data_IF_100600544940
#
_entry.id   IF_100600544940
#
_cell.length_a   1.000
_cell.length_b   1.000
_cell.length_c   1.000
_cell.angle_alpha   90.00
_cell.angle_beta   90.00
_cell.angle_gamma   90.00
#
_symmetry.space_group_name_H-M   'P 1'
#
loop_
_entity.id
_entity.type
_entity.pdbx_description
1 polymer ?
#
# COMPACT_ATOMS: atom_id res chain seq x y z
N UNK A 1 -11.93 4.52 -11.58
CA UNK A 1 -12.88 4.38 -10.33
C UNK A 1 -12.29 4.93 -9.23
N UNK A 2 -13.52 5.15 -8.19
CA UNK A 2 -13.20 5.62 -6.70
C UNK A 2 -11.64 5.31 -5.66
N UNK A 3 -11.63 4.42 -5.67
CA UNK A 3 -10.52 3.40 -5.22
C UNK A 3 -9.30 3.94 -6.08
N UNK A 4 -9.35 3.77 -7.49
CA UNK A 4 -7.90 4.29 -8.31
C UNK A 4 -7.68 6.10 -7.44
N UNK A 5 -8.72 6.58 -7.51
CA UNK A 5 -8.07 7.92 -7.29
C UNK A 5 -7.88 8.30 -5.77
N UNK A 6 -8.35 7.30 -4.64
CA UNK A 6 -7.99 7.25 -3.50
C UNK A 6 -6.61 7.18 -3.50
N UNK A 7 -5.54 5.89 -4.14
CA UNK A 7 -4.92 5.55 -4.58
C UNK A 7 -3.72 6.34 -4.81
N UNK A 8 -4.01 7.42 -6.51
CA UNK A 8 -3.28 8.50 -6.35
C UNK A 8 -3.94 9.72 -5.22
N UNK A 9 -4.03 9.63 -4.38
CA UNK A 9 -4.12 10.88 -3.37
C UNK A 9 -3.34 10.40 -2.53
N UNK A 10 -3.18 9.15 -1.95
CA UNK A 10 -2.56 8.87 -1.09
C UNK A 10 -0.73 8.32 -1.29
N UNK A 11 -0.70 8.54 -3.01
CA UNK A 11 0.24 8.24 -3.43
C UNK A 11 1.07 9.32 -3.31
N UNK A 12 0.12 10.55 -3.72
CA UNK A 12 0.84 11.75 -4.45
C UNK A 12 2.13 12.14 -3.84
N UNK A 13 2.80 12.03 -2.94
CA UNK A 13 3.55 12.74 -1.90
C UNK A 13 5.07 11.62 -1.54
N UNK A 14 4.72 10.09 -2.20
CA UNK A 14 5.55 9.07 -1.84
C UNK A 14 6.23 8.62 -3.05
N UNK A 15 7.27 8.62 -2.83
CA UNK A 15 8.36 7.71 -3.78
C UNK A 15 8.34 6.60 -4.42
N UNK A 16 7.39 6.36 -5.70
CA UNK A 16 7.39 4.93 -5.77
C UNK A 16 8.17 4.28 -6.88
N UNK A 17 8.05 3.18 -6.97
CA UNK A 17 9.62 2.68 -7.88
C UNK A 17 8.63 2.26 -9.44
N UNK A 18 9.41 2.94 -10.51
CA UNK A 18 9.00 2.68 -11.54
C UNK A 18 8.78 1.45 -11.62
N UNK A 19 9.12 0.55 -11.52
CA UNK A 19 8.21 -1.18 -11.83
C UNK A 19 6.55 -0.86 -11.57
N UNK A 20 6.28 -0.01 -10.23
CA UNK A 20 5.16 -0.13 -10.02
C UNK A 20 3.94 0.56 -11.06
N UNK A 21 3.36 -0.30 -11.57
CA UNK A 21 2.68 0.76 -12.56
C UNK A 21 1.21 0.80 -11.14
N UNK A 22 0.27 1.76 -11.83
CA UNK A 22 -0.95 2.24 -11.37
C UNK A 22 -1.54 1.44 -10.98
N UNK A 23 -2.07 0.35 -12.02
CA UNK A 23 -2.85 -0.57 -12.56
C UNK A 23 -2.62 -1.95 -11.07
N UNK A 24 -1.75 -2.27 -11.03
CA UNK A 24 -0.91 -3.54 -10.23
C UNK A 24 -1.27 -2.42 -8.72
N UNK A 25 -1.10 -1.61 -8.42
CA UNK A 25 -1.44 -0.46 -7.09
C UNK A 25 -2.95 -0.64 -7.10
N UNK A 26 -3.67 -0.37 -7.89
CA UNK A 26 -4.96 -1.23 -7.73
C UNK A 26 -5.72 -2.41 -7.65
N UNK A 27 -5.03 -3.43 -8.09
CA UNK A 27 -4.92 -4.71 -7.99
C UNK A 27 -4.60 -5.20 -6.67
N UNK A 28 -3.55 -4.52 -5.71
CA UNK A 28 -2.66 -4.67 -5.18
C UNK A 28 -3.57 -4.43 -3.60
N UNK A 29 -4.37 -3.04 -3.74
CA UNK A 29 -5.33 -2.79 -2.46
C UNK A 29 -6.89 -3.33 -2.58
N UNK A 30 -7.04 -4.16 -4.15
CA UNK A 30 -8.22 -4.72 -3.76
C UNK A 30 -9.10 -5.56 -2.53
N UNK A 31 -10.31 -4.71 -2.21
CA UNK A 31 -10.90 -5.56 -1.41
C UNK A 31 -10.08 -4.89 0.44
N UNK A 32 -9.57 -3.64 -0.07
CA UNK A 32 -9.05 -3.16 1.49
C UNK A 32 -10.28 -1.67 1.55
N UNK A 33 -10.14 -1.35 2.68
CA UNK A 33 -11.02 -0.03 3.23
C UNK A 33 -10.07 0.90 2.39
N UNK A 34 -10.12 2.37 2.79
CA UNK A 34 -9.41 3.32 2.64
C UNK A 34 -8.65 3.85 3.57
N UNK A 35 -9.08 3.09 5.05
CA UNK A 35 -7.92 3.32 6.22
C UNK A 35 -6.76 2.21 6.30
N UNK A 36 -7.01 1.00 5.42
CA UNK A 36 -6.49 -0.01 5.10
C UNK A 36 -5.49 -0.11 4.42
N UNK A 37 -5.71 0.99 3.31
CA UNK A 37 -4.80 1.58 1.94
C UNK A 37 -3.51 2.08 2.69
N UNK A 38 -4.36 3.43 3.30
CA UNK A 38 -3.66 3.88 4.36
C UNK A 38 -2.55 3.75 5.05
N UNK A 39 -3.00 2.72 5.67
CA UNK A 39 -1.92 1.90 6.79
C UNK A 39 -1.12 1.58 5.83
N UNK A 40 -1.39 0.54 4.75
CA UNK A 40 -0.52 -0.55 4.05
C UNK A 40 0.83 1.06 3.47
N UNK A 41 0.09 1.73 3.01
CA UNK A 41 1.21 2.58 2.50
C UNK A 41 2.57 3.26 3.67
N UNK A 42 1.57 3.37 4.24
CA UNK A 42 2.21 4.14 6.02
C UNK A 42 3.30 3.15 6.18
N UNK A 43 2.63 1.99 6.49
CA UNK A 43 3.93 1.07 6.69
C UNK A 43 5.18 0.95 5.43
N UNK A 44 4.82 0.76 4.26
CA UNK A 44 5.63 0.46 2.97
C UNK A 44 6.57 2.15 2.99
N UNK A 45 6.02 2.91 3.64
CA UNK A 45 6.97 4.11 3.42
C UNK A 45 7.80 4.09 4.68
N UNK A 46 7.57 2.88 5.31
CA UNK A 46 8.86 3.32 6.93
C UNK A 46 9.86 2.16 6.59
N UNK A 47 9.19 1.13 5.78
CA UNK A 47 9.97 0.15 5.12
C UNK A 47 11.20 0.94 4.18
N UNK A 48 10.67 1.26 3.35
CA UNK A 48 11.51 2.14 2.05
C UNK A 48 12.47 2.79 2.89
N UNK A 49 11.84 3.59 3.62
CA UNK A 49 12.77 4.53 4.37
C UNK A 49 13.87 4.12 4.76
N UNK A 50 13.94 2.91 5.73
CA UNK A 50 15.00 2.09 5.91
C UNK A 50 16.18 2.00 4.99
N UNK A 51 16.07 1.99 3.47
CA UNK A 51 16.56 2.07 2.39
C UNK A 51 17.09 3.00 1.20
N UNK A 52 16.54 3.06 0.38
CA UNK A 52 16.70 4.14 -0.19
C UNK A 52 15.63 5.69 -0.30
N UNK A 53 14.49 5.45 0.21
CA UNK A 53 13.52 5.78 0.75
C UNK A 53 12.27 5.55 -0.75
N UNK A 54 12.51 4.79 -1.61
CA UNK A 54 11.67 3.99 -2.64
C UNK A 54 10.44 3.23 -2.65
N UNK A 55 9.67 3.19 -2.67
CA UNK A 55 8.68 1.98 -2.22
C UNK A 55 8.56 1.33 -3.61
N UNK A 56 8.90 0.02 -3.70
CA UNK A 56 8.44 -1.25 -4.28
C UNK A 56 7.63 -1.78 -3.86
N UNK A 57 7.12 -3.42 -4.93
CA UNK A 57 6.20 -3.76 -4.97
C UNK A 57 6.18 -4.68 -3.72
N UNK A 58 7.69 -5.24 -3.56
CA UNK A 58 7.98 -6.10 -2.07
C UNK A 58 7.43 -4.86 -0.98
N UNK A 59 7.92 -4.18 -1.02
CA UNK A 59 7.54 -2.92 0.42
C UNK A 59 5.76 -3.14 0.52
N UNK A 60 5.08 -3.26 -0.56
CA UNK A 60 3.66 -3.21 -0.67
C UNK A 60 3.07 -4.28 -0.30
N UNK A 61 3.35 -5.53 -0.76
CA UNK A 61 2.84 -7.10 -0.77
C UNK A 61 3.19 -7.18 0.67
N UNK A 62 4.49 -6.85 1.43
CA UNK A 62 4.50 -7.59 2.71
C UNK A 62 3.79 -6.36 3.74
N UNK A 63 3.08 -4.95 3.73
CA UNK A 63 2.70 -4.14 4.49
C UNK A 63 1.45 -4.64 4.28
N UNK A 64 0.67 -5.18 3.45
CA UNK A 64 -0.14 -5.73 3.11
C UNK A 64 -0.53 -6.54 3.93
N UNK A 65 -0.12 -7.92 3.92
CA UNK A 65 0.31 -9.24 3.90
C UNK A 65 -0.07 -8.71 5.60
N UNK A 66 0.65 -7.82 6.44
CA UNK A 66 0.35 -8.14 7.75
C UNK A 66 -0.97 -7.20 8.24
N UNK A 67 -1.50 -6.53 7.10
CA UNK A 67 -2.60 -5.27 7.45
C UNK A 67 -3.76 -6.99 7.72
N UNK A 68 -3.45 -7.69 6.67
CA UNK A 68 -4.91 -8.73 6.35
C UNK A 68 -4.63 -9.54 7.94
N UNK A 69 -3.75 -10.07 7.89
CA UNK A 69 -3.58 -10.87 9.35
C UNK A 69 -4.35 -10.16 10.44
N UNK A 70 -3.46 -8.68 10.49
CA UNK A 70 -4.70 -8.10 11.35
C UNK A 70 -6.04 -7.94 12.16
N UNK A 71 -6.35 -8.01 10.09
CA UNK A 71 -7.98 -8.02 9.67
C UNK A 71 -8.82 -9.11 9.79
N UNK A 72 -8.08 -10.46 9.88
CA UNK A 72 -8.36 -11.27 9.99
C UNK A 72 -8.54 -11.95 11.57
N UNK A 73 -7.67 -11.39 12.28
CA UNK A 73 -7.63 -11.53 13.66
C UNK A 73 -8.83 -10.83 14.12
N UNK A 74 -9.13 -9.68 13.89
CA UNK A 74 -10.41 -8.97 14.20
C UNK A 74 -11.47 -9.11 14.41
N UNK A 75 -11.65 -10.37 13.13
CA UNK A 75 -13.12 -10.90 12.74
C UNK A 75 -12.89 -12.23 14.06
N UNK A 76 -12.26 -12.65 14.80
CA UNK A 76 -12.28 -13.37 15.42
C UNK A 76 -12.92 -12.73 16.81
#
# INVERSE_FOLDING_TARGET
SARAELIDIYTKDKKLSGEISRDRLVSLFEGLSASAIEAVLNEAQMMAGMRDGIINARDIELSAAKTDVRLCNKRR
#
